data_IF_125539979164
#
_entry.id   IF_125539979164
#
_cell.length_a   1.000
_cell.length_b   1.000
_cell.length_c   1.000
_cell.angle_alpha   90.00
_cell.angle_beta   90.00
_cell.angle_gamma   90.00
#
_symmetry.space_group_name_H-M   'P 1'
#
loop_
_entity.id
_entity.type
_entity.pdbx_description
1 polymer ?
#
# COMPACT_ATOMS: atom_id res chain seq x y z
N UNK A 1 57.09 -8.01 -47.30
CA UNK A 1 57.13 -8.48 -46.20
C UNK A 1 55.91 -8.58 -44.96
N UNK A 2 55.39 -9.67 -44.68
CA UNK A 2 54.84 -9.65 -43.26
C UNK A 2 53.56 -8.82 -42.69
N UNK A 3 52.72 -8.85 -42.71
CA UNK A 3 51.90 -9.89 -41.77
C UNK A 3 50.04 -9.80 -41.79
N UNK A 4 49.59 -10.81 -41.75
CA UNK A 4 48.16 -11.04 -41.62
C UNK A 4 47.67 -10.47 -40.16
N UNK A 5 46.35 -9.97 -40.16
CA UNK A 5 45.77 -10.28 -38.87
C UNK A 5 44.44 -10.05 -38.78
N UNK A 6 43.59 -11.08 -38.83
CA UNK A 6 42.20 -10.85 -37.98
C UNK A 6 41.04 -10.23 -38.35
N UNK A 7 40.11 -11.09 -39.35
CA UNK A 7 39.19 -11.28 -39.74
C UNK A 7 38.06 -11.99 -38.46
N UNK A 8 37.09 -11.12 -37.37
CA UNK A 8 36.44 -11.33 -36.58
C UNK A 8 36.09 -9.98 -35.91
N UNK A 9 34.49 -9.10 -35.77
CA UNK A 9 33.64 -10.08 -35.76
C UNK A 9 32.63 -9.10 -36.07
N UNK A 10 31.69 -9.40 -36.66
CA UNK A 10 30.15 -8.77 -37.38
C UNK A 10 29.75 -8.50 -35.89
N UNK A 11 29.00 -6.85 -35.97
CA UNK A 11 28.38 -6.82 -35.01
C UNK A 11 27.07 -5.96 -35.35
N UNK A 12 26.37 -6.58 -35.98
CA UNK A 12 25.12 -6.06 -36.22
C UNK A 12 23.99 -5.11 -35.17
N UNK A 13 24.60 -3.96 -35.46
CA UNK A 13 23.50 -2.70 -34.74
C UNK A 13 22.12 -3.18 -35.08
N UNK A 14 21.60 -3.94 -34.38
CA UNK A 14 20.06 -4.38 -34.18
C UNK A 14 19.69 -3.04 -33.92
N UNK A 15 18.80 -2.07 -34.52
CA UNK A 15 18.08 -1.05 -34.11
C UNK A 15 17.27 -1.49 -32.66
N UNK A 16 18.26 -0.54 -31.48
CA UNK A 16 17.54 -0.66 -30.34
C UNK A 16 16.50 -0.20 -30.46
N UNK A 17 15.12 -1.31 -29.89
CA UNK A 17 13.83 -1.00 -29.89
C UNK A 17 13.70 -0.13 -28.41
N UNK A 18 13.67 1.06 -29.03
CA UNK A 18 12.95 1.92 -28.08
C UNK A 18 11.34 1.86 -27.53
N UNK A 19 11.88 1.17 -26.47
CA UNK A 19 10.41 0.45 -25.66
C UNK A 19 9.59 2.31 -25.25
N UNK A 20 9.11 2.63 -25.84
CA UNK A 20 8.22 3.48 -25.37
C UNK A 20 7.69 2.96 -24.64
N UNK A 21 8.10 3.12 -23.43
CA UNK A 21 7.28 2.94 -21.87
C UNK A 21 6.48 3.93 -21.77
N UNK A 22 4.91 4.55 -22.38
CA UNK A 22 4.11 4.92 -21.52
C UNK A 22 3.63 4.77 -20.17
N UNK A 23 4.55 5.58 -19.26
CA UNK A 23 4.57 5.14 -17.72
C UNK A 23 2.69 5.52 -17.17
N UNK A 24 2.17 4.11 -16.89
CA UNK A 24 1.13 3.68 -16.73
C UNK A 24 1.10 4.11 -15.10
N UNK A 25 -0.41 4.81 -14.95
CA UNK A 25 -0.71 5.50 -13.74
C UNK A 25 -0.63 4.57 -12.74
N UNK A 26 0.04 4.89 -11.41
CA UNK A 26 0.57 3.35 -10.34
C UNK A 26 -0.81 3.53 -9.60
N UNK A 27 -1.50 2.37 -9.39
CA UNK A 27 -1.99 1.37 -8.88
C UNK A 27 -2.27 2.20 -7.30
N UNK A 28 -3.67 1.98 -7.04
CA UNK A 28 -3.13 2.21 -5.11
C UNK A 28 -3.92 1.02 -4.75
N UNK A 29 -3.23 0.35 -3.84
CA UNK A 29 -3.20 -0.93 -2.55
C UNK A 29 -3.96 -0.40 -1.26
N UNK A 30 -4.79 -0.85 -0.80
CA UNK A 30 -5.03 -0.88 0.72
C UNK A 30 -4.51 -1.95 1.52
N UNK A 31 -3.84 -2.00 2.85
CA UNK A 31 -3.28 -2.49 3.04
C UNK A 31 -3.82 -3.19 4.84
N UNK A 32 -3.38 -3.73 5.25
CA UNK A 32 -3.82 -4.16 6.74
C UNK A 32 -2.80 -4.57 7.54
N UNK A 33 -2.03 -4.29 8.71
CA UNK A 33 -1.07 -4.31 9.90
C UNK A 33 -1.68 -4.81 10.92
N UNK A 34 -1.01 -5.58 11.46
CA UNK A 34 -1.11 -6.46 12.51
C UNK A 34 0.17 -5.47 13.33
N UNK A 35 -0.92 -5.09 14.81
CA UNK A 35 0.60 -4.24 15.57
C UNK A 35 0.32 -5.19 16.81
N UNK A 36 1.64 -4.90 17.89
CA UNK A 36 1.55 -4.67 19.36
C UNK A 36 0.51 -4.76 19.98
N UNK A 37 -0.30 -5.49 21.14
CA UNK A 37 -1.40 -5.42 21.66
C UNK A 37 -2.52 -5.63 21.36
N UNK A 38 -2.62 -6.35 19.85
CA UNK A 38 -3.75 -7.21 19.07
C UNK A 38 -4.62 -5.68 18.87
N UNK A 39 -3.37 -5.16 18.22
CA UNK A 39 -4.05 -3.76 17.53
C UNK A 39 -3.78 -3.75 15.86
N UNK A 40 -4.64 -2.86 15.35
CA UNK A 40 -4.63 -3.11 14.02
C UNK A 40 -4.91 -1.71 13.21
N UNK A 41 -4.17 -1.97 12.31
CA UNK A 41 -4.11 -0.47 11.69
C UNK A 41 -4.30 -0.94 9.86
N UNK A 42 -5.10 -0.05 9.36
CA UNK A 42 -5.36 -0.03 7.66
C UNK A 42 -4.93 1.29 7.66
N UNK A 43 -4.47 1.50 6.19
CA UNK A 43 -3.99 1.91 5.36
C UNK A 43 -3.93 2.19 3.90
N UNK A 44 -3.53 2.78 2.72
CA UNK A 44 -4.06 2.88 1.55
C UNK A 44 -2.39 3.39 1.23
N UNK A 45 -1.68 3.56 0.10
CA UNK A 45 -0.89 3.80 -0.80
C UNK A 45 -0.43 3.21 -2.47
N UNK A 46 0.01 4.54 -2.88
CA UNK A 46 1.02 4.07 -4.05
C UNK A 46 2.29 3.31 -4.10
N UNK A 47 2.57 3.26 -3.11
CA UNK A 47 4.01 3.14 -2.75
C UNK A 47 3.67 1.86 -1.70
N UNK A 48 3.64 1.07 -1.84
CA UNK A 48 3.19 0.29 -1.00
C UNK A 48 4.41 -0.59 -0.33
N UNK A 49 5.72 -1.29 -1.04
CA UNK A 49 6.73 -1.30 -0.29
C UNK A 49 7.51 0.01 0.62
N UNK A 50 7.40 0.69 0.37
CA UNK A 50 8.25 1.87 1.10
C UNK A 50 7.22 2.51 2.26
N UNK A 51 5.97 2.73 1.73
CA UNK A 51 5.05 2.71 3.20
C UNK A 51 5.10 1.71 3.99
N UNK A 52 4.91 0.38 3.79
CA UNK A 52 5.02 -0.75 4.61
C UNK A 52 6.46 -0.80 5.61
N UNK A 53 7.49 -0.16 4.83
CA UNK A 53 9.03 -0.05 5.47
C UNK A 53 8.89 1.01 6.07
N UNK A 54 8.58 2.58 6.08
CA UNK A 54 8.26 3.04 6.81
C UNK A 54 7.47 3.20 8.05
N UNK A 55 6.30 2.42 8.24
CA UNK A 55 5.81 1.98 9.19
C UNK A 55 6.76 1.13 10.30
N UNK A 56 7.32 0.10 10.05
CA UNK A 56 8.12 -1.10 10.70
C UNK A 56 9.35 -0.31 10.97
N UNK A 57 9.96 0.86 10.36
CA UNK A 57 11.19 1.92 10.70
C UNK A 57 10.49 2.41 12.07
N UNK A 58 9.38 2.61 12.35
CA UNK A 58 8.70 3.75 13.34
C UNK A 58 8.45 5.14 12.78
N UNK A 59 8.31 5.28 11.46
CA UNK A 59 7.98 6.69 10.47
C UNK A 59 6.73 6.58 10.50
N UNK A 60 6.21 5.84 10.86
CA UNK A 60 4.70 5.88 10.19
C UNK A 60 3.40 6.73 10.94
N UNK A 61 1.76 6.29 10.87
CA UNK A 61 1.43 6.99 11.54
C UNK A 61 1.14 7.03 12.90
N UNK A 62 1.08 7.84 13.53
CA UNK A 62 0.80 7.81 15.43
C UNK A 62 0.29 6.43 15.72
N UNK A 63 -0.53 5.92 15.23
CA UNK A 63 -0.86 5.08 15.95
C UNK A 63 -0.07 3.89 15.50
N UNK A 64 0.65 3.94 14.43
CA UNK A 64 1.99 2.08 14.08
C UNK A 64 2.96 3.00 15.37
N UNK A 65 3.31 4.14 15.37
CA UNK A 65 4.51 4.72 16.03
C UNK A 65 4.43 4.56 17.93
N UNK A 66 2.67 4.23 18.37
CA UNK A 66 2.75 3.81 19.32
C UNK A 66 2.38 2.15 19.57
N UNK A 67 1.98 2.06 18.61
CA UNK A 67 2.01 0.25 18.56
C UNK A 67 2.56 -0.07 17.16
N UNK A 68 3.69 -0.97 17.86
CA UNK A 68 4.39 -1.53 16.74
C UNK A 68 3.71 -2.10 15.86
N UNK A 69 4.40 -2.19 14.35
CA UNK A 69 3.97 -3.20 13.33
C UNK A 69 4.64 -4.55 13.79
N UNK A 70 3.68 -5.43 13.65
CA UNK A 70 3.95 -7.05 13.76
C UNK A 70 4.02 -7.81 12.30
N UNK A 71 3.45 -7.77 11.74
CA UNK A 71 3.23 -8.82 10.13
C UNK A 71 2.25 -7.69 9.45
N UNK A 72 2.10 -7.71 8.26
CA UNK A 72 1.16 -7.47 7.59
C UNK A 72 0.47 -8.67 7.22
N UNK A 73 -1.22 -8.12 7.79
CA UNK A 73 -1.89 -9.22 7.46
C UNK A 73 -3.14 -9.16 6.04
N UNK A 74 -3.28 -8.31 5.50
CA UNK A 74 -4.00 -8.33 4.34
C UNK A 74 -3.23 -7.06 3.09
N UNK A 75 -3.18 -7.28 1.87
CA UNK A 75 -3.03 -6.54 0.84
C UNK A 75 -3.76 -6.62 -0.32
N UNK A 76 -4.62 -5.82 -0.52
CA UNK A 76 -5.70 -5.23 -1.53
C UNK A 76 -5.41 -4.13 -2.89
N UNK A 77 -4.68 -4.74 -3.96
CA UNK A 77 -4.74 -3.80 -5.26
C UNK A 77 -5.84 -3.25 -5.43
N UNK A 78 -6.04 -2.03 -5.82
CA UNK A 78 -7.49 -1.93 -6.49
C UNK A 78 -7.41 -1.26 -8.01
N UNK A 79 -8.07 -1.81 -8.70
CA UNK A 79 -8.27 -1.57 -9.84
C UNK A 79 -8.11 -0.09 -10.29
N UNK A 80 -7.92 0.86 -9.50
CA UNK A 80 -7.93 2.74 -9.31
C UNK A 80 -6.74 3.44 -9.10
N UNK A 81 -6.65 4.19 -9.36
CA UNK A 81 -5.67 5.37 -8.66
C UNK A 81 -6.43 6.27 -8.03
N UNK A 82 -7.34 6.33 -7.67
CA UNK A 82 -8.04 7.33 -7.23
C UNK A 82 -8.24 6.85 -5.89
N UNK A 83 -7.70 8.24 -5.44
CA UNK A 83 -7.77 8.16 -3.62
C UNK A 83 -9.60 8.14 -2.66
N UNK A 84 -9.96 8.63 -3.07
CA UNK A 84 -11.20 8.64 -2.69
C UNK A 84 -12.32 7.40 -2.92
N UNK A 85 -11.67 6.59 -4.13
CA UNK A 85 -12.17 5.29 -4.26
C UNK A 85 -11.74 4.59 -3.17
N UNK A 86 -10.02 4.67 -3.48
CA UNK A 86 -9.47 3.52 -2.63
C UNK A 86 -9.96 3.91 -0.58
N UNK A 87 -10.10 5.42 -0.23
CA UNK A 87 -10.42 5.51 0.49
C UNK A 87 -11.48 5.15 1.30
N UNK A 88 -12.75 5.01 0.42
CA UNK A 88 -14.23 4.38 0.64
C UNK A 88 -14.15 2.29 0.96
N UNK A 89 -12.79 1.84 0.01
CA UNK A 89 -12.47 0.42 0.73
C UNK A 89 -11.69 0.71 1.52
N UNK A 90 -10.55 1.19 2.23
CA UNK A 90 -9.94 1.56 3.25
C UNK A 90 -10.93 1.43 4.44
N UNK A 91 -11.59 2.99 4.61
CA UNK A 91 -13.31 2.29 5.14
C UNK A 91 -13.71 1.41 5.47
N UNK A 92 -14.20 0.94 4.98
CA UNK A 92 -15.35 0.00 4.91
C UNK A 92 -14.16 -1.13 5.37
N UNK A 93 -13.31 -1.88 5.31
CA UNK A 93 -12.26 -2.68 5.70
C UNK A 93 -11.94 -2.23 7.05
N UNK A 94 -11.34 -1.20 7.54
CA UNK A 94 -11.70 -0.70 8.99
C UNK A 94 -12.54 -0.90 9.65
N UNK A 95 -13.70 -0.74 9.26
CA UNK A 95 -15.29 -0.85 10.26
C UNK A 95 -15.34 -2.20 10.16
N UNK A 96 -15.32 -2.60 8.88
CA UNK A 96 -15.12 -4.70 9.31
C UNK A 96 -14.82 -5.36 10.67
N UNK A 97 -13.38 -4.90 10.36
CA UNK A 97 -12.07 -4.97 11.19
C UNK A 97 -12.86 -4.52 12.74
N UNK A 98 -13.15 -2.87 12.81
CA UNK A 98 -13.86 -2.85 13.83
C UNK A 98 -14.89 -3.57 14.92
N UNK A 99 -16.13 -3.91 13.75
CA UNK A 99 -16.74 -5.34 14.50
C UNK A 99 -16.26 -6.47 15.14
N UNK A 100 -15.12 -6.92 14.37
CA UNK A 100 -14.48 -8.25 15.37
C UNK A 100 -13.42 -7.88 16.44
N UNK A 101 -12.49 -7.09 16.31
CA UNK A 101 -11.68 -6.79 16.82
C UNK A 101 -11.77 -6.18 18.26
N UNK A 102 -12.99 -5.15 17.76
CA UNK A 102 -13.51 -3.92 18.90
C UNK A 102 -13.01 -2.98 18.24
N UNK A 103 -13.59 -1.95 18.32
CA UNK A 103 -13.49 -0.08 17.60
C UNK A 103 -12.22 0.43 17.91
N UNK A 104 -11.84 0.67 19.31
CA UNK A 104 -11.01 1.18 20.04
C UNK A 104 -9.33 0.06 19.87
N UNK A 105 -9.44 -1.15 19.25
CA UNK A 105 -7.94 -1.50 18.41
C UNK A 105 -7.88 -1.38 17.61
N UNK A 106 -8.82 -0.73 16.61
CA UNK A 106 -8.71 -0.71 14.98
C UNK A 106 -8.27 0.77 14.55
N UNK A 107 -7.12 1.37 13.96
CA UNK A 107 -7.46 2.92 13.20
C UNK A 107 -7.11 2.56 11.58
N UNK A 108 -7.72 3.91 10.93
CA UNK A 108 -7.73 3.69 9.54
C UNK A 108 -8.28 4.58 8.71
N UNK A 109 -8.02 5.41 7.85
CA UNK A 109 -8.86 6.20 7.26
C UNK A 109 -9.40 7.32 7.61
N UNK A 110 -10.61 8.24 7.88
CA UNK A 110 -11.02 8.87 8.59
C UNK A 110 -11.11 8.42 9.98
N UNK A 111 -10.65 7.00 10.95
CA UNK A 111 -10.84 6.90 11.97
C UNK A 111 -8.84 6.83 12.33
N UNK A 112 -8.52 7.42 11.97
CA UNK A 112 -6.82 7.28 12.23
C UNK A 112 -6.13 7.99 13.40
N UNK A 113 -6.81 8.72 13.72
CA UNK A 113 -6.85 9.70 15.32
C UNK A 113 -6.79 8.45 16.23
N UNK A 114 -5.70 8.29 17.17
CA UNK A 114 -5.63 7.91 18.22
C UNK A 114 -6.76 7.74 19.46
N UNK A 115 -7.08 9.04 19.37
CA UNK A 115 -7.95 9.40 20.30
C UNK A 115 -9.43 9.48 19.64
N UNK A 116 -10.45 8.41 19.17
CA UNK A 116 -11.64 8.00 19.44
C UNK A 116 -12.50 8.79 20.38
N UNK A 117 -13.36 9.67 20.34
CA UNK A 117 -13.89 10.10 21.90
C UNK A 117 -15.57 8.83 21.76
N UNK A 118 -15.61 8.27 20.47
CA UNK A 118 -17.09 7.26 20.73
C UNK A 118 -16.70 5.97 19.72
N UNK A 119 -17.53 5.21 19.86
CA UNK A 119 -17.74 4.36 18.71
C UNK A 119 -18.12 5.09 17.72
N UNK A 120 -17.65 4.43 16.40
CA UNK A 120 -17.89 5.17 14.94
C UNK A 120 -19.14 4.29 14.72
N UNK A 121 -20.20 5.48 13.92
CA UNK A 121 -21.01 5.07 13.25
C UNK A 121 -21.13 3.91 11.92
N UNK A 122 -21.74 3.04 12.09
CA UNK A 122 -21.66 2.20 10.83
C UNK A 122 -21.50 3.29 9.41
N UNK A 123 -21.58 2.57 8.87
CA UNK A 123 -21.83 2.92 7.20
C UNK A 123 -23.19 3.17 6.85
N UNK A 124 -23.48 4.04 5.92
CA UNK A 124 -25.09 3.55 5.47
C UNK A 124 -25.27 2.66 5.01
N UNK A 125 -25.73 1.63 5.01
CA UNK A 125 -26.17 0.63 4.34
C UNK A 125 -26.40 0.98 3.09
N UNK A 126 -25.55 0.73 1.79
CA UNK A 126 -25.84 0.92 0.40
C UNK A 126 -27.84 0.96 0.07
N UNK A 127 -28.15 1.90 0.13
CA UNK A 127 -29.75 2.23 0.22
C UNK A 127 -29.79 1.41 -1.19
N UNK A 128 -30.63 0.06 -1.21
CA UNK A 128 -30.60 -0.47 -2.45
C UNK A 128 -31.46 0.07 -3.07
#
# INVERSE_FOLDING_TARGET
MQHGVNKALQWDVSVMSTSNSKRGKKRISVYVLKLSGEKYYVGQSKYLAERIKEHFAGEGSSWTRLHRPVKVVRIIELPTNSWRAALRVETHLTLELMKIYGWSNVRGGPYSASDLACKPRPLPEASA
#
